data_IF_953828900331
#
_entry.id   IF_953828900331
#
_cell.length_a   1.000
_cell.length_b   1.000
_cell.length_c   1.000
_cell.angle_alpha   90.00
_cell.angle_beta   90.00
_cell.angle_gamma   90.00
#
_symmetry.space_group_name_H-M   'P 1'
#
loop_
_entity.id
_entity.type
_entity.pdbx_description
1 polymer ?
#
# COMPACT_ATOMS: atom_id res chain seq x y z
N UNK A 1 7.49 -0.01 -13.97
CA UNK A 1 6.43 0.42 -13.00
C UNK A 1 6.88 -0.35 -11.42
N UNK A 2 7.33 0.53 -10.14
CA UNK A 2 7.64 0.11 -9.03
C UNK A 2 6.42 -0.21 -8.21
N UNK A 3 6.49 -0.59 -7.07
CA UNK A 3 5.51 -0.80 -6.08
C UNK A 3 4.81 0.68 -5.32
N UNK A 4 5.68 1.18 -5.55
CA UNK A 4 5.18 2.38 -4.64
C UNK A 4 4.50 3.08 -6.34
N UNK A 5 4.76 3.34 -7.27
CA UNK A 5 3.78 3.89 -8.21
C UNK A 5 2.62 3.39 -8.30
N UNK A 6 2.34 2.27 -8.14
CA UNK A 6 1.04 1.17 -7.97
C UNK A 6 0.66 1.41 -6.95
N UNK A 7 0.87 1.57 -5.77
CA UNK A 7 0.32 2.06 -4.60
C UNK A 7 -0.17 3.68 -5.10
N UNK A 8 0.55 4.72 -5.16
CA UNK A 8 0.33 6.09 -5.46
C UNK A 8 -0.99 6.32 -6.27
N UNK A 9 -1.02 5.43 -7.28
CA UNK A 9 -2.12 5.38 -8.21
C UNK A 9 -3.40 4.62 -7.69
N UNK A 10 -2.98 3.86 -6.70
CA UNK A 10 -4.57 3.19 -6.64
C UNK A 10 -4.96 4.03 -5.09
N UNK A 11 -3.95 4.95 -4.97
CA UNK A 11 -4.57 5.99 -3.24
C UNK A 11 -4.82 6.67 -4.43
N UNK A 12 -5.10 7.63 -5.41
CA UNK A 12 -5.33 8.46 -5.64
C UNK A 12 -6.93 8.10 -6.70
N UNK A 13 -6.65 6.95 -7.29
CA UNK A 13 -8.01 6.04 -7.91
C UNK A 13 -9.25 5.97 -6.32
N UNK A 14 -8.66 5.96 -5.49
CA UNK A 14 -10.10 5.62 -4.16
C UNK A 14 -10.23 6.98 -3.67
N UNK A 15 -9.85 7.97 -3.81
CA UNK A 15 -9.94 9.57 -3.67
C UNK A 15 -8.87 9.38 -2.34
N UNK A 16 -7.52 8.90 -1.69
CA UNK A 16 -7.17 8.78 -0.47
C UNK A 16 -5.94 10.25 -0.17
N UNK A 17 -5.61 10.35 -1.99
CA UNK A 17 -4.93 11.50 -2.24
C UNK A 17 -5.20 11.92 -3.77
N UNK A 18 -5.16 12.96 -3.62
CA UNK A 18 -5.13 13.95 -5.21
C UNK A 18 -4.02 13.88 -6.02
N UNK A 19 -3.59 13.44 -7.58
CA UNK A 19 -2.61 13.41 -8.23
C UNK A 19 -1.60 14.12 -7.65
N UNK A 20 -1.28 15.15 -7.58
CA UNK A 20 -0.68 16.04 -7.19
C UNK A 20 -0.15 15.78 -5.93
N UNK A 21 -0.80 15.41 -4.67
CA UNK A 21 -0.03 14.82 -4.05
C UNK A 21 0.38 13.88 -3.60
N UNK A 22 0.30 12.59 -4.53
CA UNK A 22 0.56 11.09 -4.35
C UNK A 22 1.91 11.43 -5.67
N UNK A 23 1.85 12.53 -6.38
CA UNK A 23 3.20 12.58 -7.21
C UNK A 23 4.41 13.36 -6.50
N UNK A 24 4.06 14.39 -5.73
CA UNK A 24 4.98 14.88 -4.44
C UNK A 24 5.50 13.97 -3.38
N UNK A 25 5.02 13.06 -3.13
CA UNK A 25 4.95 12.25 -2.40
C UNK A 25 6.13 11.12 -2.96
N UNK A 26 5.88 10.33 -4.18
CA UNK A 26 6.85 9.78 -4.62
C UNK A 26 7.97 10.50 -4.70
N UNK A 27 7.95 11.71 -5.71
CA UNK A 27 9.04 12.61 -5.47
C UNK A 27 10.40 12.49 -4.19
N UNK A 28 9.61 12.79 -3.37
CA UNK A 28 10.16 13.22 -2.00
C UNK A 28 10.67 11.91 -1.39
N UNK A 29 10.32 10.68 -2.02
CA UNK A 29 10.20 9.48 -1.24
C UNK A 29 9.24 9.09 0.05
N UNK A 30 8.51 10.21 0.10
CA UNK A 30 7.26 10.30 1.56
C UNK A 30 6.55 9.00 1.24
N UNK A 31 5.98 8.52 2.48
CA UNK A 31 5.14 7.70 3.02
C UNK A 31 3.82 7.62 2.12
N UNK A 32 3.63 6.71 1.23
CA UNK A 32 1.76 6.93 1.23
C UNK A 32 1.47 5.96 1.73
N UNK A 33 0.23 6.03 3.19
CA UNK A 33 -0.38 5.47 3.87
C UNK A 33 -1.20 4.60 3.53
N UNK A 34 -0.82 3.57 2.42
CA UNK A 34 -1.78 2.57 1.84
C UNK A 34 -0.90 1.67 1.72
N UNK A 35 -1.16 0.30 2.34
CA UNK A 35 0.03 0.03 2.66
C UNK A 35 -0.68 -2.08 2.78
N UNK A 36 -0.17 -3.11 2.48
CA UNK A 36 -0.05 -4.44 2.67
C UNK A 36 -0.57 -3.82 4.40
N UNK A 37 -1.09 -5.17 4.79
CA UNK A 37 -1.63 -5.90 6.40
C UNK A 37 0.56 -5.97 6.76
N UNK A 38 0.96 -6.96 6.32
CA UNK A 38 2.40 -6.89 6.48
C UNK A 38 3.26 -5.40 6.51
N UNK A 39 2.87 -4.74 5.45
CA UNK A 39 3.50 -3.18 5.58
C UNK A 39 3.18 -2.38 6.70
N UNK A 40 1.96 -2.97 7.02
CA UNK A 40 1.61 -1.62 9.01
C UNK A 40 1.66 -2.86 9.25
N UNK A 41 2.41 -4.09 10.00
CA UNK A 41 3.27 -4.47 10.81
C UNK A 41 3.95 -4.30 11.00
N UNK A 42 5.16 -4.06 10.17
CA UNK A 42 6.54 -2.83 10.23
C UNK A 42 6.18 -1.69 10.54
N UNK A 43 5.33 -0.94 10.87
CA UNK A 43 5.21 0.02 11.21
C UNK A 43 4.38 -0.07 12.77
N UNK A 44 4.05 -0.99 13.07
CA UNK A 44 3.08 -1.48 14.56
C UNK A 44 2.77 -2.34 14.35
N UNK A 45 2.39 -3.01 15.76
CA UNK A 45 1.12 -4.00 15.74
C UNK A 45 0.27 -3.96 15.66
N UNK A 46 -0.51 -3.98 13.88
CA UNK A 46 -1.67 -3.37 13.39
C UNK A 46 -2.58 -4.51 12.71
N UNK A 47 -4.33 -4.83 12.99
CA UNK A 47 -4.54 -5.62 12.41
C UNK A 47 -5.43 -4.22 11.34
N UNK A 48 -6.64 -5.06 10.12
CA UNK A 48 -7.52 -4.99 9.70
C UNK A 48 -8.81 -4.71 10.87
N UNK A 49 -9.44 -3.31 10.34
CA UNK A 49 -10.68 -3.70 11.14
C UNK A 49 -11.49 -4.69 10.52
N UNK A 50 -12.36 -5.31 11.04
CA UNK A 50 -13.33 -6.54 10.72
C UNK A 50 -14.72 -6.34 9.18
N UNK A 51 -14.93 -4.82 9.40
CA UNK A 51 -15.56 -4.17 8.15
C UNK A 51 -14.79 -3.99 7.28
N UNK A 52 -13.28 -3.90 7.31
CA UNK A 52 -12.48 -3.50 5.81
C UNK A 52 -12.62 -4.10 4.34
N UNK A 53 -12.69 -2.90 3.47
CA UNK A 53 -12.71 -3.76 2.27
C UNK A 53 -11.40 -3.57 1.86
N UNK A 54 -10.36 -4.61 1.63
CA UNK A 54 -8.77 -4.41 0.87
C UNK A 54 -9.34 -3.46 -0.33
N UNK A 55 -8.28 -2.93 -0.59
CA UNK A 55 -7.81 -1.88 -1.98
C UNK A 55 -6.88 -3.05 -2.64
N UNK A 56 -7.40 -4.32 -3.83
CA UNK A 56 -6.31 -4.81 -4.61
C UNK A 56 -6.01 -4.48 -5.72
N UNK A 57 -4.39 -5.12 -5.48
CA UNK A 57 -3.84 -4.18 -6.69
C UNK A 57 -3.19 -5.34 -7.32
N UNK A 58 -2.11 -5.14 -8.37
CA UNK A 58 -0.73 -6.22 -8.69
C UNK A 58 0.68 -5.38 -8.15
N UNK A 59 1.41 -5.89 -6.82
CA UNK A 59 2.79 -5.72 -6.87
C UNK A 59 3.52 -6.06 -7.34
N UNK A 60 5.08 -6.06 -7.41
CA UNK A 60 6.03 -6.77 -8.18
C UNK A 60 6.68 -7.39 -6.81
N UNK A 61 6.48 -8.59 -6.74
CA UNK A 61 7.86 -9.81 -5.51
C UNK A 61 8.57 -10.18 -6.33
N UNK A 62 9.65 -10.38 -5.33
CA UNK A 62 10.51 -11.07 -6.18
C UNK A 62 10.76 -12.57 -5.32
N UNK A 63 10.96 -13.37 -6.22
CA UNK A 63 11.27 -14.80 -6.18
C UNK A 63 12.46 -15.53 -5.63
N UNK A 64 12.82 -16.68 -5.30
CA UNK A 64 14.00 -17.10 -4.70
C UNK A 64 15.01 -17.11 -5.51
N UNK A 65 14.74 -17.04 -7.08
CA UNK A 65 15.89 -17.15 -7.76
C UNK A 65 16.10 -15.38 -8.33
N UNK A 66 15.81 -14.47 -8.04
CA UNK A 66 15.55 -13.44 -7.90
C UNK A 66 15.11 -12.83 -9.04
N UNK A 67 14.07 -13.19 -10.00
CA UNK A 67 13.05 -12.57 -10.66
C UNK A 67 12.15 -12.45 -10.31
N UNK A 68 11.36 -10.67 -10.63
CA UNK A 68 10.43 -10.31 -10.23
C UNK A 68 9.39 -10.67 -11.01
N UNK A 69 8.22 -10.76 -10.41
CA UNK A 69 6.80 -11.24 -11.30
C UNK A 69 5.59 -10.04 -10.66
N UNK A 70 4.43 -9.89 -10.72
CA UNK A 70 3.28 -9.16 -10.34
C UNK A 70 2.67 -10.44 -10.20
N UNK A 71 2.25 -9.86 -8.34
CA UNK A 71 1.59 -10.63 -7.44
C UNK A 71 0.05 -10.21 -7.20
N UNK A 72 -0.89 -10.54 -7.41
CA UNK A 72 -1.98 -9.88 -6.47
C UNK A 72 -1.63 -9.54 -4.84
N UNK A 73 -2.26 -8.25 -4.64
CA UNK A 73 -2.17 -8.12 -3.26
C UNK A 73 -2.89 -7.02 -2.64
N UNK A 74 -3.09 -7.11 -1.20
CA UNK A 74 -4.40 -6.74 -1.01
C UNK A 74 -3.55 -5.21 -0.08
N UNK A 75 -3.89 -3.52 -0.07
CA UNK A 75 -3.84 -2.97 0.23
C UNK A 75 -5.15 -2.21 1.67
N UNK A 76 -4.73 -1.36 2.09
CA UNK A 76 -5.48 -0.77 3.28
C UNK A 76 -4.85 0.61 4.11
N UNK A 77 -5.80 1.01 3.55
CA UNK A 77 -5.61 3.04 4.29
C UNK A 77 -5.55 2.50 5.71
N UNK A 78 -4.93 3.87 6.47
CA UNK A 78 -4.55 4.32 7.66
C UNK A 78 -5.88 3.80 8.70
N UNK A 79 -7.04 4.37 8.19
CA UNK A 79 -8.81 4.22 8.60
C UNK A 79 -9.09 3.22 8.26
N UNK A 80 -8.74 2.18 8.04
CA UNK A 80 -9.05 0.42 7.44
C UNK A 80 -8.50 0.05 8.53
N UNK A 81 -7.15 0.04 9.30
CA UNK A 81 -6.58 -0.81 10.66
C UNK A 81 -6.76 0.11 11.76
N UNK A 82 -6.42 -0.57 12.70
CA UNK A 82 -6.63 -0.05 14.17
C UNK A 82 -5.30 -1.24 14.28
N UNK A 83 -4.44 0.06 15.68
CA UNK A 83 -3.47 -0.61 16.19
C UNK A 83 -3.93 -1.71 17.44
N UNK A 84 -3.54 -2.69 17.99
CA UNK A 84 -3.36 -3.57 18.98
C UNK A 84 -2.26 -2.81 19.57
N UNK A 85 -2.81 -2.70 20.97
CA UNK A 85 -2.16 -2.45 22.32
C UNK A 85 -1.69 -3.96 22.69
#
# INVERSE_FOLDING_TARGET
>A
MKNQEIIAKAAVQIGLLTAAEAEKRLMNGEDIPLHTLQGWRLRGNYKVKDDAEPIEVKLWKRQEDGQFYLAKAYLYSEEQVQRNE
#
